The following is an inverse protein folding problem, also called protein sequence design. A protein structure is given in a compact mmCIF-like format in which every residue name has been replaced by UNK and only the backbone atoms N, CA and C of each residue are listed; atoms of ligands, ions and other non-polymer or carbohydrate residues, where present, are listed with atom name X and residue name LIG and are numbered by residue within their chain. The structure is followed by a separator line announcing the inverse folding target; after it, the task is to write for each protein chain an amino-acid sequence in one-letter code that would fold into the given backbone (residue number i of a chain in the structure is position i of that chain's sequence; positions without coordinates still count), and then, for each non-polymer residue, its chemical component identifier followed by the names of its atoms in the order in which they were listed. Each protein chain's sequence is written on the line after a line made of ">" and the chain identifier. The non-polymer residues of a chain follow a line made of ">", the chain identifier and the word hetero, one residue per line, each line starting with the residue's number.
data_IF_467988261241
#
_entry.id   IF_467988261241
#
_cell.length_a   1.000
_cell.length_b   1.000
_cell.length_c   1.000
_cell.angle_alpha   90.00
_cell.angle_beta   90.00
_cell.angle_gamma   90.00
#
_symmetry.space_group_name_H-M   'P 1'
#
loop_
_entity.id
_entity.type
_entity.pdbx_description
1 polymer ?
#
# COMPACT_ATOMS: atom_id res chain seq x y z
N UNK A 1 46.39 7.09 17.79
CA UNK A 1 45.45 6.21 18.54
C UNK A 1 44.37 7.83 18.61
N UNK A 2 45.00 8.97 19.18
CA UNK A 2 43.59 10.26 19.66
C UNK A 2 43.09 10.38 18.20
N UNK A 3 43.44 10.84 17.20
CA UNK A 3 42.70 11.24 16.03
C UNK A 3 41.77 10.16 15.75
N UNK A 4 41.36 8.43 15.99
CA UNK A 4 40.71 6.98 15.81
C UNK A 4 39.69 8.15 17.01
N UNK A 5 40.09 8.15 18.17
CA UNK A 5 39.28 8.32 19.38
C UNK A 5 38.28 9.50 19.24
N UNK A 6 39.24 10.51 18.98
CA UNK A 6 38.85 12.27 18.84
C UNK A 6 36.95 12.05 17.86
N UNK A 7 37.48 11.31 16.65
CA UNK A 7 36.29 10.72 15.52
C UNK A 7 35.13 9.81 16.14
N UNK A 8 35.42 9.03 17.17
CA UNK A 8 34.95 8.12 17.72
C UNK A 8 33.64 8.60 18.67
N UNK A 9 34.39 10.00 19.49
CA UNK A 9 33.43 11.01 20.33
C UNK A 9 32.88 12.17 19.66
N UNK A 10 32.96 11.84 18.16
CA UNK A 10 31.48 13.02 17.58
C UNK A 10 30.21 12.65 17.89
N UNK A 11 29.43 13.81 18.12
CA UNK A 11 28.35 13.43 18.58
C UNK A 11 27.11 12.35 18.07
N UNK A 12 27.51 12.33 16.47
CA UNK A 12 26.55 11.44 15.94
C UNK A 12 27.39 10.01 15.96
N UNK A 13 28.42 10.15 16.24
CA UNK A 13 29.07 8.46 16.38
C UNK A 13 28.45 7.54 17.62
N UNK A 14 28.56 8.84 18.27
CA UNK A 14 27.95 8.47 20.04
C UNK A 14 26.70 7.74 19.91
N UNK A 15 25.78 8.72 19.12
CA UNK A 15 24.48 8.79 19.25
C UNK A 15 23.89 7.17 17.91
N UNK A 16 24.69 7.05 17.21
CA UNK A 16 24.85 5.79 16.49
C UNK A 16 25.01 4.79 17.46
N UNK A 17 26.44 4.70 18.04
CA UNK A 17 26.67 3.80 18.88
C UNK A 17 25.45 3.15 20.22
N UNK A 18 25.13 3.95 20.79
CA UNK A 18 24.09 3.80 21.70
C UNK A 18 22.77 3.64 21.19
N UNK A 19 22.13 3.80 19.74
CA UNK A 19 21.14 3.43 19.08
C UNK A 19 21.35 1.80 18.57
N UNK A 20 22.28 1.72 18.61
CA UNK A 20 22.67 -0.11 17.91
C UNK A 20 22.97 -0.60 19.38
N UNK A 21 23.13 -0.42 20.96
CA UNK A 21 22.59 -0.71 21.91
C UNK A 21 21.52 -1.06 22.24
N UNK A 22 20.40 -0.03 22.19
CA UNK A 22 19.35 0.23 22.06
C UNK A 22 18.22 -0.91 21.45
N UNK A 23 18.93 -1.29 20.32
CA UNK A 23 17.94 -1.91 19.23
C UNK A 23 19.02 -2.88 19.83
N UNK A 24 19.82 -3.80 19.97
CA UNK A 24 20.02 -4.90 20.30
C UNK A 24 19.49 -5.43 22.01
N UNK A 25 19.06 -4.62 22.99
CA UNK A 25 18.73 -4.69 24.17
C UNK A 25 16.86 -5.11 23.81
N UNK A 26 16.54 -4.24 22.88
CA UNK A 26 14.96 -4.58 22.91
C UNK A 26 14.56 -5.53 22.06
N UNK A 27 15.84 -6.03 20.88
CA UNK A 27 15.72 -7.75 20.71
C UNK A 27 15.45 -8.38 21.40
N UNK A 28 16.93 -8.61 22.90
CA UNK A 28 17.01 -9.27 23.48
C UNK A 28 15.31 -9.31 24.35
N UNK A 29 14.87 -8.32 24.51
CA UNK A 29 13.39 -8.17 25.52
C UNK A 29 12.65 -8.55 24.56
N UNK A 30 12.06 -8.44 23.36
CA UNK A 30 11.24 -9.32 22.59
C UNK A 30 11.32 -10.56 22.38
N UNK A 31 12.66 -11.50 22.34
CA UNK A 31 12.78 -12.54 22.37
C UNK A 31 12.19 -13.52 23.57
N UNK A 32 13.27 -12.76 24.62
CA UNK A 32 12.74 -13.13 26.31
C UNK A 32 11.39 -13.23 26.32
N UNK A 33 10.18 -12.13 26.44
CA UNK A 33 9.01 -12.06 25.92
C UNK A 33 8.10 -13.86 25.09
N UNK A 34 8.75 -13.86 23.88
CA UNK A 34 8.50 -14.16 22.82
C UNK A 34 8.84 -16.03 23.49
N UNK A 35 9.87 -16.58 24.07
CA UNK A 35 10.04 -17.75 24.52
C UNK A 35 10.36 -18.10 25.60
N UNK A 36 10.50 -16.98 26.91
CA UNK A 36 11.13 -17.35 28.49
C UNK A 36 10.36 -16.87 29.39
N UNK A 37 9.66 -15.32 29.30
CA UNK A 37 8.85 -15.06 30.58
C UNK A 37 8.11 -13.74 30.08
N UNK A 38 6.85 -13.99 30.70
CA UNK A 38 5.90 -12.75 30.27
C UNK A 38 6.77 -11.63 31.09
N UNK A 39 6.85 -10.61 30.62
CA UNK A 39 8.19 -9.47 30.76
C UNK A 39 6.27 -8.38 30.63
N UNK A 40 5.22 -8.00 30.26
CA UNK A 40 4.13 -7.06 30.39
C UNK A 40 3.87 -6.78 31.56
N UNK A 41 4.48 -6.65 32.61
CA UNK A 41 4.38 -5.95 33.48
C UNK A 41 6.05 -4.58 34.06
N UNK A 42 6.90 -4.57 32.68
CA UNK A 42 8.24 -3.94 32.79
C UNK A 42 8.61 -3.41 31.59
N UNK A 43 7.94 -4.17 30.60
CA UNK A 43 8.22 -4.01 28.82
C UNK A 43 6.64 -3.59 28.17
N UNK A 44 6.87 -2.49 27.61
CA UNK A 44 5.54 -2.24 26.53
C UNK A 44 6.37 -2.40 25.11
N UNK A 45 6.15 -3.40 24.26
CA UNK A 45 6.45 -3.62 22.98
C UNK A 45 6.50 -2.75 22.12
N UNK A 46 4.71 -1.79 22.59
CA UNK A 46 4.43 -1.27 21.45
C UNK A 46 5.03 0.33 21.64
N UNK A 47 5.58 0.39 22.87
CA UNK A 47 5.94 1.69 23.34
C UNK A 47 7.69 1.85 22.41
N UNK A 48 8.51 0.68 22.39
CA UNK A 48 9.81 0.55 22.21
C UNK A 48 9.82 0.85 20.78
N UNK A 49 8.45 -0.44 20.48
CA UNK A 49 8.35 0.02 18.26
C UNK A 49 8.38 1.32 17.72
N UNK A 50 7.39 1.87 18.66
CA UNK A 50 7.24 3.50 18.29
C UNK A 50 8.48 4.34 18.55
N UNK A 51 9.01 4.22 19.44
CA UNK A 51 9.98 4.93 19.66
C UNK A 51 11.28 4.71 18.46
N UNK A 52 11.27 3.12 18.47
CA UNK A 52 12.59 2.97 17.02
C UNK A 52 11.90 3.48 15.77
N UNK A 53 10.52 3.45 15.97
CA UNK A 53 10.19 4.12 14.19
C UNK A 53 10.08 5.50 14.34
N UNK A 54 10.14 6.14 15.31
CA UNK A 54 10.80 7.55 15.12
C UNK A 54 11.95 8.05 14.92
N UNK A 55 12.75 7.16 15.62
CA UNK A 55 14.43 7.30 15.27
C UNK A 55 15.06 6.78 13.92
N UNK A 56 14.27 5.83 13.32
CA UNK A 56 14.31 5.44 12.03
C UNK A 56 14.20 6.23 11.00
N UNK A 57 12.97 7.39 11.19
CA UNK A 57 12.54 8.02 10.54
C UNK A 57 13.26 9.64 10.50
N UNK A 58 13.62 9.88 11.96
CA UNK A 58 15.10 10.78 12.06
C UNK A 58 16.20 10.09 11.46
N UNK A 59 16.66 8.80 11.52
CA UNK A 59 18.10 8.81 10.69
C UNK A 59 17.73 8.66 9.12
N UNK A 60 16.85 8.08 8.70
CA UNK A 60 16.47 8.31 7.45
C UNK A 60 16.02 9.86 6.39
N UNK A 61 15.45 10.41 7.23
CA UNK A 61 15.29 11.84 6.97
C UNK A 61 17.15 12.70 6.93
N UNK A 62 18.02 11.93 7.94
CA UNK A 62 19.33 12.79 7.99
C UNK A 62 20.17 11.95 7.19
N UNK A 63 19.90 10.98 6.32
CA UNK A 63 20.12 10.09 5.36
C UNK A 63 21.35 8.94 6.03
N UNK A 64 21.15 8.88 7.26
CA UNK A 64 22.24 8.10 7.79
C UNK A 64 21.96 6.75 7.68
N UNK A 65 22.99 6.29 7.88
CA UNK A 65 23.44 4.57 7.12
C UNK A 65 23.35 3.53 8.35
N UNK A 66 22.43 3.15 9.28
CA UNK A 66 23.04 1.86 10.23
C UNK A 66 23.41 0.73 9.65
N UNK A 67 23.58 0.34 8.83
CA UNK A 67 23.14 -1.25 8.19
C UNK A 67 24.22 -1.02 6.70
N UNK A 68 25.18 -2.23 6.49
CA UNK A 68 25.60 -2.05 5.49
C UNK A 68 24.68 -3.35 4.51
N UNK A 69 25.09 -2.90 3.11
CA UNK A 69 23.78 -3.89 2.66
C UNK A 69 23.61 -5.38 2.57
N UNK A 70 24.66 -5.71 3.16
CA UNK A 70 24.86 -7.61 3.32
C UNK A 70 24.16 -7.78 4.55
N UNK A 71 24.00 -6.60 5.39
CA UNK A 71 22.79 -7.33 6.77
C UNK A 71 21.51 -6.53 6.66
N UNK A 72 21.17 -5.51 5.70
CA UNK A 72 20.12 -5.19 5.12
C UNK A 72 19.51 -6.30 4.94
N UNK A 73 19.86 -7.20 3.73
CA UNK A 73 19.14 -8.34 3.15
C UNK A 73 19.15 -9.31 4.55
N UNK A 74 20.12 -9.83 5.20
CA UNK A 74 20.15 -10.88 6.04
C UNK A 74 18.73 -10.42 6.91
N UNK A 75 18.92 -8.90 7.49
CA UNK A 75 17.39 -8.44 8.39
C UNK A 75 16.25 -8.71 7.61
N UNK A 76 16.32 -8.43 6.40
CA UNK A 76 14.93 -8.62 5.42
C UNK A 76 14.73 -10.05 4.92
N UNK A 77 15.52 -11.08 5.40
CA UNK A 77 15.09 -12.60 5.17
C UNK A 77 14.74 -13.08 6.35
N UNK A 78 15.22 -12.16 7.09
CA UNK A 78 14.81 -12.80 8.86
C UNK A 78 13.11 -12.71 8.81
N UNK A 79 12.73 -11.17 8.72
CA UNK A 79 11.57 -10.88 8.74
C UNK A 79 10.57 -11.71 7.91
N UNK A 80 11.13 -11.82 6.72
CA UNK A 80 10.12 -12.99 5.61
C UNK A 80 10.30 -14.54 6.45
N UNK A 81 11.20 -15.02 6.54
CA UNK A 81 11.18 -16.12 7.45
C UNK A 81 10.16 -15.72 8.63
N UNK A 82 10.09 -14.66 9.64
CA UNK A 82 8.87 -14.71 10.79
C UNK A 82 8.29 -14.69 10.59
N UNK A 83 7.52 -13.66 9.24
CA UNK A 83 6.35 -13.27 8.88
C UNK A 83 5.74 -14.98 8.55
N UNK A 84 6.24 -15.35 7.84
CA UNK A 84 5.75 -17.24 6.92
C UNK A 84 5.20 -17.90 8.26
N UNK A 85 6.30 -17.59 9.51
CA UNK A 85 6.07 -18.60 10.66
C UNK A 85 5.02 -18.28 11.39
N UNK A 86 5.08 -17.13 11.56
CA UNK A 86 3.70 -16.09 12.12
C UNK A 86 2.08 -16.63 11.38
N UNK A 87 2.35 -16.50 10.35
CA UNK A 87 0.98 -16.67 9.24
C UNK A 87 0.97 -18.44 9.61
N UNK A 88 1.55 -18.70 9.43
CA UNK A 88 1.60 -20.96 9.60
C UNK A 88 0.87 -20.66 11.25
N UNK A 89 1.29 -20.54 12.09
CA UNK A 89 1.02 -20.25 13.58
C UNK A 89 -0.60 -19.75 13.32
N UNK A 90 -0.78 -18.99 13.12
CA UNK A 90 -2.43 -18.26 12.68
C UNK A 90 -3.13 -19.12 12.03
N UNK A 91 -2.73 -19.88 11.34
CA UNK A 91 -3.34 -20.48 10.38
C UNK A 91 -3.59 -22.05 11.32
N UNK A 92 -2.85 -22.17 11.86
CA UNK A 92 -2.77 -23.48 13.07
C UNK A 92 -3.89 -23.35 13.66
N UNK A 93 -3.88 -21.98 14.68
CA UNK A 93 -5.00 -21.82 15.45
C UNK A 93 -6.46 -21.28 15.00
N UNK A 94 -6.14 -20.95 14.31
CA UNK A 94 -7.75 -20.87 13.30
C UNK A 94 -7.97 -22.33 12.80
N UNK A 95 -7.57 -23.48 12.52
CA UNK A 95 -7.67 -24.65 12.40
C UNK A 95 -7.95 -25.14 13.64
N UNK A 96 -7.25 -25.17 14.67
CA UNK A 96 -7.25 -26.31 16.10
C UNK A 96 -8.13 -25.33 17.32
N UNK A 97 -8.15 -24.16 17.25
CA UNK A 97 -9.37 -23.63 18.19
C UNK A 97 -8.61 -22.43 18.51
N UNK A 98 -8.86 -21.43 19.59
CA UNK A 98 -8.57 -20.58 20.41
C UNK A 98 -7.82 -20.89 21.57
N UNK A 99 -6.54 -20.20 21.66
CA UNK A 99 -5.05 -20.68 22.63
C UNK A 99 -4.67 -22.19 22.44
N UNK A 100 -4.81 -23.05 21.31
CA UNK A 100 -4.52 -24.24 20.90
C UNK A 100 -2.87 -23.80 21.06
N UNK A 101 -2.00 -22.81 20.21
CA UNK A 101 -0.31 -22.87 20.19
C UNK A 101 0.01 -22.13 21.99
N UNK A 102 -0.73 -21.44 22.52
CA UNK A 102 -0.02 -21.31 23.96
C UNK A 102 -0.38 -21.99 24.76
N UNK A 103 -1.46 -23.20 24.78
CA UNK A 103 -1.60 -24.46 25.61
C UNK A 103 -0.70 -25.70 25.05
N UNK A 104 -0.44 -25.80 23.95
CA UNK A 104 0.16 -27.26 23.32
C UNK A 104 1.96 -26.91 23.40
N UNK A 105 2.26 -25.53 22.89
CA UNK A 105 3.63 -25.07 22.70
C UNK A 105 4.26 -24.26 23.29
N UNK A 106 3.53 -23.43 24.44
CA UNK A 106 3.55 -22.50 25.00
C UNK A 106 4.59 -21.41 24.40
N UNK A 107 3.68 -21.26 23.34
CA UNK A 107 4.16 -19.83 22.74
C UNK A 107 2.71 -19.02 21.68
N UNK A 108 3.03 -18.13 22.14
CA UNK A 108 2.67 -17.07 21.62
C UNK A 108 2.61 -16.19 20.39
N UNK A 109 1.51 -16.53 19.48
CA UNK A 109 1.88 -15.58 18.52
C UNK A 109 1.48 -14.36 18.27
N UNK A 110 1.18 -13.64 19.81
CA UNK A 110 0.61 -12.57 19.44
C UNK A 110 1.73 -11.42 20.22
N UNK A 111 2.72 -12.39 20.73
CA UNK A 111 3.85 -12.12 21.54
C UNK A 111 5.00 -11.65 20.20
N UNK A 112 4.96 -12.67 19.35
CA UNK A 112 5.52 -13.11 18.28
C UNK A 112 5.39 -11.50 17.14
N UNK A 113 4.53 -11.46 16.90
CA UNK A 113 3.96 -10.30 16.09
C UNK A 113 4.89 -9.18 16.49
N UNK A 114 5.64 -8.50 17.66
CA UNK A 114 6.35 -7.33 17.79
C UNK A 114 7.51 -7.77 17.25
N UNK A 115 7.58 -9.19 17.39
CA UNK A 115 9.56 -9.15 17.04
C UNK A 115 9.13 -8.98 15.45
N UNK A 116 8.83 -9.67 14.91
CA UNK A 116 8.25 -9.52 13.35
C UNK A 116 8.41 -8.23 12.96
N UNK A 117 7.43 -6.93 13.44
CA UNK A 117 7.11 -5.71 13.49
C UNK A 117 8.88 -5.08 13.40
N UNK A 118 9.33 -5.53 14.70
CA UNK A 118 10.68 -4.58 14.90
C UNK A 118 11.71 -5.07 13.65
N UNK A 119 11.57 -6.29 13.45
CA UNK A 119 12.23 -6.47 12.77
C UNK A 119 12.75 -6.38 11.13
N UNK A 120 11.24 -6.48 10.82
CA UNK A 120 10.69 -5.71 9.85
C UNK A 120 10.78 -3.71 9.79
N UNK A 121 10.78 -3.09 10.56
CA UNK A 121 11.16 -2.17 10.78
C UNK A 121 12.57 -1.59 9.97
N UNK A 122 13.52 -2.42 11.17
CA UNK A 122 15.01 -2.28 10.67
C UNK A 122 15.52 -3.17 9.53
N UNK A 123 14.71 -3.87 9.05
CA UNK A 123 14.92 -4.44 7.17
C UNK A 123 14.57 -3.40 6.20
N UNK A 124 13.70 -2.70 6.68
CA UNK A 124 12.78 -1.89 5.66
C UNK A 124 13.90 -0.38 5.71
N UNK A 125 13.96 -0.12 6.81
CA UNK A 125 14.85 1.03 6.69
C UNK A 125 16.57 0.74 6.10
N UNK A 126 16.68 -0.34 6.25
CA UNK A 126 18.10 -0.76 5.20
C UNK A 126 17.89 -0.90 4.56
N UNK A 127 16.94 -1.76 4.00
CA UNK A 127 16.55 -1.94 2.79
C UNK A 127 16.37 -0.16 1.29
N UNK A 128 15.55 0.91 2.29
CA UNK A 128 15.73 1.81 1.82
C UNK A 128 16.58 3.13 0.76
N UNK A 129 18.10 2.39 1.60
CA UNK A 129 19.32 3.06 0.97
C UNK A 129 19.65 1.93 -0.29
N UNK A 130 19.51 0.87 -0.45
CA UNK A 130 19.80 -0.50 -1.40
C UNK A 130 19.03 -0.44 -2.15
N UNK A 131 17.21 -0.26 -2.11
CA UNK A 131 16.42 -0.74 -3.15
C UNK A 131 16.91 -0.07 -4.53
N UNK A 132 17.53 -0.98 -5.50
CA UNK A 132 17.07 -0.96 -6.80
C UNK A 132 16.40 -0.49 -7.55
N UNK A 133 15.94 -0.73 -8.62
CA UNK A 133 14.42 -0.85 -9.94
C UNK A 133 13.58 -2.13 -10.34
N UNK A 134 14.80 -2.76 -9.96
CA UNK A 134 14.15 -4.44 -9.79
C UNK A 134 13.75 -4.55 -8.75
N UNK A 135 14.33 -4.84 -7.30
CA UNK A 135 14.06 -5.38 -6.38
C UNK A 135 12.42 -4.09 -5.67
N UNK A 136 12.74 -2.84 -6.27
CA UNK A 136 11.76 -1.97 -5.93
C UNK A 136 10.13 -2.65 -6.40
N UNK A 137 10.47 -2.91 -8.30
CA UNK A 137 9.50 -3.59 -8.58
C UNK A 137 9.05 -4.74 -7.87
N UNK A 138 9.66 -5.83 -8.05
CA UNK A 138 9.48 -6.69 -6.85
C UNK A 138 8.81 -6.62 -5.53
N UNK A 139 8.91 -5.81 -5.06
CA UNK A 139 8.38 -4.94 -3.70
C UNK A 139 7.06 -4.89 -3.96
N UNK A 140 6.58 -4.00 -4.82
CA UNK A 140 5.19 -3.32 -5.43
C UNK A 140 4.86 -4.16 -5.65
N UNK A 141 5.00 -5.22 -6.24
CA UNK A 141 3.92 -6.71 -6.88
C UNK A 141 3.38 -7.67 -5.78
N UNK A 142 4.69 -7.43 -4.72
CA UNK A 142 4.36 -8.18 -3.56
C UNK A 142 3.54 -7.53 -2.44
N UNK A 143 3.33 -6.52 -2.35
CA UNK A 143 2.73 -5.60 -1.19
C UNK A 143 1.40 -5.86 -1.46
N UNK A 144 0.59 -6.37 -2.42
CA UNK A 144 -0.68 -6.30 -2.20
C UNK A 144 -1.21 -7.60 -1.06
N UNK A 145 -0.16 -8.74 -1.31
CA UNK A 145 -0.21 -10.20 -0.36
C UNK A 145 0.47 -9.81 1.09
N UNK A 146 0.96 -8.55 1.05
CA UNK A 146 1.49 -8.14 2.48
C UNK A 146 0.41 -7.44 3.25
N UNK A 147 -0.58 -6.21 2.52
CA UNK A 147 -1.36 -5.62 3.26
C UNK A 147 -2.94 -6.80 3.41
N UNK A 148 -3.08 -7.51 2.18
CA UNK A 148 -3.72 -8.72 2.40
C UNK A 148 -3.87 -9.67 3.91
N UNK A 149 -2.21 -9.75 4.46
CA UNK A 149 -1.85 -10.62 5.15
C UNK A 149 -2.36 -10.18 6.62
N UNK A 150 -1.86 -8.49 6.70
CA UNK A 150 -2.21 -7.86 7.26
C UNK A 150 -3.99 -7.17 8.24
N UNK A 151 -4.73 -7.39 7.08
CA UNK A 151 -6.07 -6.83 6.72
C UNK A 151 -6.38 -8.78 7.39
N UNK A 152 -6.11 -10.09 7.50
CA UNK A 152 -6.42 -11.00 7.96
C UNK A 152 -5.99 -11.31 9.08
N UNK A 153 -4.83 -10.64 9.23
CA UNK A 153 -4.50 -10.40 11.12
C UNK A 153 -5.15 -9.55 11.66
N UNK A 154 -5.28 -8.56 11.72
CA UNK A 154 -6.63 -7.96 12.38
C UNK A 154 -7.84 -8.33 12.68
N UNK A 155 -8.22 -9.38 11.51
CA UNK A 155 -9.69 -9.61 11.13
C UNK A 155 -9.71 -10.94 12.44
N UNK A 156 -8.58 -11.56 12.18
CA UNK A 156 -8.35 -12.89 13.06
C UNK A 156 -8.22 -12.96 14.55
N UNK A 157 -7.48 -11.50 14.85
CA UNK A 157 -7.08 -11.16 16.21
C UNK A 157 -8.21 -10.18 16.68
N UNK A 158 -8.69 -9.32 16.31
CA UNK A 158 -9.83 -8.20 16.95
C UNK A 158 -10.93 -8.31 15.72
N UNK A 159 -11.78 -9.06 15.68
CA UNK A 159 -12.66 -9.04 14.80
C UNK A 159 -13.55 -7.90 14.52
N UNK A 160 -13.45 -7.07 16.13
CA UNK A 160 -14.58 -5.31 16.14
C UNK A 160 -13.33 -4.41 15.98
N UNK A 161 -12.13 -4.62 15.75
CA UNK A 161 -11.16 -3.69 15.60
C UNK A 161 -11.16 -3.59 13.99
N UNK A 162 -11.27 -4.69 13.04
CA UNK A 162 -11.35 -5.26 11.83
C UNK A 162 -12.83 -4.18 11.22
N UNK A 163 -13.85 -4.32 11.86
CA UNK A 163 -15.18 -4.26 11.85
C UNK A 163 -14.98 -2.53 11.81
N UNK A 164 -14.60 -1.74 12.80
CA UNK A 164 -14.23 -0.38 13.13
C UNK A 164 -13.13 0.48 11.38
N UNK A 165 -12.55 -0.25 11.44
CA UNK A 165 -11.37 -0.13 10.92
C UNK A 165 -11.81 0.14 9.02
N UNK A 166 -13.42 -0.77 8.79
CA UNK A 166 -13.39 -0.72 7.36
C UNK A 166 -15.19 -0.38 7.24
N UNK A 167 -15.95 -0.02 8.26
CA UNK A 167 -17.14 0.75 8.51
C UNK A 167 -16.98 2.05 7.80
N UNK A 168 -18.33 2.40 7.49
CA UNK A 168 -18.39 3.80 7.20
C UNK A 168 -18.02 4.76 7.97
N UNK A 169 -17.31 5.61 7.35
CA UNK A 169 -16.38 7.16 7.75
C UNK A 169 -14.95 6.63 8.95
N UNK A 170 -14.61 5.34 8.24
CA UNK A 170 -13.62 4.96 9.11
C UNK A 170 -11.99 4.64 8.26
N UNK A 171 -11.05 4.19 8.57
CA UNK A 171 -9.59 4.82 8.20
C UNK A 171 -9.51 4.13 6.27
N UNK A 172 -10.23 3.09 6.42
CA UNK A 172 -10.51 2.67 4.69
C UNK A 172 -11.17 3.41 3.69
N UNK A 173 -12.35 4.11 4.09
CA UNK A 173 -13.15 4.93 3.86
C UNK A 173 -12.64 6.14 3.20
N UNK A 174 -12.01 6.31 4.04
CA UNK A 174 -11.15 8.00 3.99
C UNK A 174 -9.45 7.95 3.57
N UNK A 175 -9.33 6.80 3.47
CA UNK A 175 -7.73 5.93 2.09
C UNK A 175 -8.46 5.71 0.63
N UNK A 176 -9.61 5.31 0.75
CA UNK A 176 -10.25 5.12 -0.54
C UNK A 176 -10.76 6.93 -1.02
N UNK A 177 -11.05 7.83 -0.41
CA UNK A 177 -11.27 8.95 -0.99
C UNK A 177 -9.67 9.42 -1.04
N UNK A 178 -8.66 9.68 -0.33
CA UNK A 178 -7.86 10.16 -0.22
C UNK A 178 -6.92 10.09 -1.65
N UNK A 179 -7.11 8.39 -2.24
CA UNK A 179 -6.03 7.93 -2.85
C UNK A 179 -6.97 8.29 -4.33
N UNK A 180 -8.02 8.76 -4.37
CA UNK A 180 -8.89 8.74 -5.61
C UNK A 180 -8.76 10.34 -6.09
N UNK A 181 -9.08 11.29 -4.60
CA UNK A 181 -8.33 12.11 -4.71
C UNK A 181 -7.25 12.36 -5.28
N UNK A 182 -6.19 11.94 -5.09
CA UNK A 182 -4.44 12.26 -5.20
C UNK A 182 -4.44 11.65 -6.79
N UNK A 183 -5.31 10.86 -7.06
CA UNK A 183 -5.34 10.36 -8.50
C UNK A 183 -6.05 10.89 -9.37
N UNK A 184 -7.05 12.05 -9.02
CA UNK A 184 -7.62 12.68 -10.04
C UNK A 184 -6.53 14.03 -9.97
N UNK A 185 -6.06 14.48 -9.07
CA UNK A 185 -5.10 15.67 -9.06
C UNK A 185 -3.55 15.41 -10.33
N UNK A 186 -3.34 14.16 -9.90
CA UNK A 186 -2.38 13.25 -10.58
C UNK A 186 -2.44 13.48 -11.95
N UNK A 187 -3.85 12.85 -12.51
CA UNK A 187 -4.42 13.20 -13.87
C UNK A 187 -4.32 14.70 -14.75
N UNK A 188 -4.79 15.49 -13.30
CA UNK A 188 -5.06 17.02 -14.15
C UNK A 188 -3.46 17.44 -14.17
N UNK A 189 -2.47 16.43 -13.82
CA UNK A 189 -1.50 17.51 -14.26
C UNK A 189 -0.67 16.50 -15.18
N UNK A 190 -0.79 15.49 -15.50
CA UNK A 190 -0.76 14.70 -16.30
C UNK A 190 -1.23 15.03 -17.86
N UNK A 191 -3.07 15.24 -17.69
CA UNK A 191 -3.68 16.02 -19.13
C UNK A 191 -3.02 17.44 -19.22
N UNK A 192 -2.41 18.35 -18.12
CA UNK A 192 -1.99 19.79 -18.55
C UNK A 192 -0.24 19.17 -19.38
N UNK A 193 0.29 18.11 -19.18
CA UNK A 193 1.40 17.54 -20.21
C UNK A 193 1.52 17.11 -21.22
N UNK A 194 0.10 16.47 -21.68
CA UNK A 194 -0.37 15.30 -22.76
C UNK A 194 -0.76 16.56 -23.69
N UNK A 195 -1.46 17.51 -22.89
CA UNK A 195 -2.04 18.82 -23.96
C UNK A 195 -1.42 19.31 -25.21
N UNK A 196 -0.27 19.62 -24.58
CA UNK A 196 0.98 20.30 -26.01
C UNK A 196 1.81 19.33 -26.38
N UNK A 197 1.29 17.51 -26.57
CA UNK A 197 2.15 16.73 -27.36
C UNK A 197 1.08 15.51 -28.21
N UNK A 198 0.21 15.26 -27.45
CA UNK A 198 -1.50 14.35 -27.80
C UNK A 198 -2.59 14.35 -27.17
N UNK A 199 -3.55 15.10 -27.94
CA UNK A 199 -4.34 15.60 -27.43
C UNK A 199 -5.55 14.26 -27.03
N UNK A 200 -5.30 13.13 -27.47
CA UNK A 200 -5.88 12.09 -27.33
C UNK A 200 -5.58 11.33 -25.87
N UNK A 201 -4.40 11.33 -25.33
CA UNK A 201 -3.95 11.56 -23.99
C UNK A 201 -4.39 12.32 -23.36
N UNK A 202 -4.19 13.47 -23.29
CA UNK A 202 -4.98 14.61 -22.36
C UNK A 202 -6.17 14.53 -22.19
N UNK A 203 -7.02 14.12 -23.15
CA UNK A 203 -8.57 13.87 -23.06
C UNK A 203 -8.60 12.74 -22.30
N UNK A 204 -8.01 11.26 -22.60
CA UNK A 204 -8.43 10.32 -21.69
C UNK A 204 -7.54 10.70 -19.98
N UNK A 205 -6.73 11.26 -19.98
CA UNK A 205 -6.30 11.25 -18.87
C UNK A 205 -7.74 12.92 -18.04
N UNK A 206 -8.04 13.44 -18.35
CA UNK A 206 -9.07 14.39 -18.26
C UNK A 206 -10.46 13.62 -17.63
N UNK A 207 -11.04 12.78 -18.63
CA UNK A 207 -11.70 12.09 -18.67
C UNK A 207 -11.52 10.78 -17.15
N UNK A 208 -10.38 10.27 -17.12
CA UNK A 208 -10.02 9.87 -15.43
C UNK A 208 -9.90 10.12 -14.80
N UNK A 209 -9.32 11.90 -14.70
CA UNK A 209 -9.45 12.75 -13.46
C UNK A 209 -10.72 13.23 -13.06
N UNK A 210 -11.45 12.92 -14.08
CA UNK A 210 -13.66 13.48 -13.40
C UNK A 210 -13.74 12.09 -12.97
N UNK A 211 -13.62 10.85 -13.16
CA UNK A 211 -13.93 9.71 -12.87
C UNK A 211 -13.59 9.67 -11.66
N UNK A 212 -11.80 9.44 -11.41
CA UNK A 212 -11.50 9.37 -9.92
C UNK A 212 -12.23 10.80 -9.06
N UNK A 213 -12.30 11.80 -9.58
CA UNK A 213 -13.02 13.08 -8.98
C UNK A 213 -14.05 12.29 -8.46
N UNK A 214 -14.86 12.07 -9.00
CA UNK A 214 -16.80 11.20 -8.88
C UNK A 214 -16.96 9.91 -8.04
N UNK A 215 -16.07 9.19 -8.28
CA UNK A 215 -15.76 8.26 -7.00
C UNK A 215 -15.11 8.26 -6.27
N UNK A 216 -14.19 9.44 -5.85
CA UNK A 216 -13.81 9.94 -4.66
C UNK A 216 -15.29 10.74 -4.11
N UNK A 217 -15.71 11.48 -4.48
CA UNK A 217 -16.89 11.93 -3.63
C UNK A 217 -17.82 11.07 -3.34
N UNK A 218 -18.06 9.67 -4.25
CA UNK A 218 -19.19 8.54 -4.10
C UNK A 218 -18.39 8.00 -2.56
N UNK A 219 -17.68 7.72 -2.63
CA UNK A 219 -16.82 7.23 -1.29
C UNK A 219 -17.21 7.86 0.10
N UNK A 220 -17.19 9.73 -0.17
CA UNK A 220 -17.56 10.09 1.08
C UNK A 220 -18.63 10.55 1.26
N UNK A 221 -19.89 10.03 0.49
CA UNK A 221 -21.73 10.45 -0.15
C UNK A 221 -21.44 11.86 -0.26
N UNK A 222 -20.60 12.70 -0.58
CA UNK A 222 -20.23 13.86 -1.09
C UNK A 222 -20.15 14.64 0.20
N UNK A 223 -19.96 14.11 1.03
CA UNK A 223 -19.62 14.78 2.40
C UNK A 223 -20.92 14.91 3.39
N UNK A 224 -21.71 14.21 2.89
CA UNK A 224 -23.33 14.40 3.16
C UNK A 224 -22.91 14.14 5.10
N UNK A 225 -22.84 13.71 5.37
CA UNK A 225 -22.58 12.92 6.82
C UNK A 225 -21.12 13.98 7.52
N UNK A 226 -20.38 14.76 7.15
CA UNK A 226 -19.71 15.76 7.39
C UNK A 226 -20.27 16.95 7.27
N UNK A 227 -21.19 17.65 6.50
CA UNK A 227 -22.16 19.05 6.59
C UNK A 227 -23.82 18.72 7.00
N UNK A 228 -23.65 17.50 7.40
CA UNK A 228 -25.52 17.52 8.30
C UNK A 228 -26.31 17.70 6.89
N UNK A 229 -26.10 17.13 5.47
CA UNK A 229 -26.81 17.72 4.56
C UNK A 229 -27.82 16.08 4.74
N UNK A 230 -29.31 16.71 4.43
CA UNK A 230 -30.24 15.77 4.57
C UNK A 230 -30.64 15.37 2.89
N UNK A 231 -30.88 13.89 2.84
CA UNK A 231 -31.15 13.13 1.77
C UNK A 231 -32.58 13.61 1.20
N UNK A 232 -32.50 14.40 0.11
CA UNK A 232 -33.70 14.79 -0.69
C UNK A 232 -34.84 13.44 -0.91
N UNK A 233 -35.65 13.94 -0.68
CA UNK A 233 -37.21 12.72 -0.12
C UNK A 233 -36.90 11.53 -1.91
N UNK A 234 -36.87 12.21 -3.08
CA UNK A 234 -36.78 11.24 -4.41
C UNK A 234 -35.63 10.38 -3.99
N UNK A 235 -34.79 11.18 -3.54
CA UNK A 235 -33.12 9.64 -3.58
C UNK A 235 -33.73 8.51 -2.33
N UNK A 236 -33.90 9.50 -1.53
CA UNK A 236 -33.91 8.36 -0.48
C UNK A 236 -35.14 7.09 -0.58
N UNK A 237 -36.12 7.78 -1.06
CA UNK A 237 -36.62 6.29 -2.02
C UNK A 237 -36.22 5.34 -2.70
N UNK A 238 -35.01 5.36 -3.48
CA UNK A 238 -34.72 4.99 -4.66
C UNK A 238 -33.01 4.14 -4.08
N UNK A 239 -32.52 5.26 -2.84
CA UNK A 239 -30.91 4.78 -2.36
C UNK A 239 -31.35 3.43 -1.15
N UNK A 240 -30.74 2.69 -1.36
CA UNK A 240 -30.89 1.61 -0.39
C UNK A 240 -30.06 1.92 1.16
N UNK A 241 -29.37 3.08 1.21
CA UNK A 241 -28.71 3.39 2.38
C UNK A 241 -29.10 5.25 2.94
N UNK A 242 -30.25 5.57 2.30
CA UNK A 242 -30.40 6.90 2.27
C UNK A 242 -29.67 7.80 2.19
N UNK A 243 -28.70 7.92 1.37
CA UNK A 243 -27.51 8.65 0.66
C UNK A 243 -27.58 9.78 -0.43
N UNK A 244 -26.55 10.74 -0.53
CA UNK A 244 -26.77 11.59 -1.45
C UNK A 244 -25.68 10.72 -2.82
N UNK A 245 -25.41 9.83 -2.36
CA UNK A 245 -24.44 8.36 -2.63
C UNK A 245 -25.35 8.27 -4.33
N UNK A 246 -24.81 7.87 -5.88
CA UNK A 246 -25.82 7.98 -6.87
C UNK A 246 -25.53 5.80 -6.66
N UNK A 247 -24.36 5.42 -6.67
CA UNK A 247 -23.76 4.41 -7.08
C UNK A 247 -24.63 3.42 -5.96
N UNK A 248 -25.79 3.71 -4.74
CA UNK A 248 -26.49 2.73 -4.08
C UNK A 248 -28.01 3.06 -4.46
N UNK A 249 -27.99 3.58 -5.73
CA UNK A 249 -29.56 2.92 -6.58
C UNK A 249 -29.40 1.47 -7.43
N UNK A 250 -30.52 1.13 -6.76
CA UNK A 250 -30.58 -0.32 -6.80
C UNK A 250 -30.01 -0.59 -8.35
N UNK A 251 -30.55 -0.02 -9.84
CA UNK A 251 -29.72 -0.11 -10.85
C UNK A 251 -28.56 -0.08 -11.39
N UNK A 252 -27.71 0.98 -10.29
CA UNK A 252 -26.03 1.24 -10.75
C UNK A 252 -25.51 0.66 -9.67
N UNK A 253 -25.77 -0.34 -8.33
CA UNK A 253 -24.76 -1.03 -7.22
C UNK A 253 -24.38 -2.43 -8.02
N UNK A 254 -25.21 -3.14 -8.77
CA UNK A 254 -24.66 -3.91 -9.41
C UNK A 254 -23.67 -3.83 -10.83
N UNK A 255 -23.86 -2.56 -11.48
CA UNK A 255 -22.80 -2.10 -12.30
C UNK A 255 -21.29 -1.36 -11.99
N UNK A 256 -21.28 -1.10 -10.89
CA UNK A 256 -20.40 -0.91 -9.92
C UNK A 256 -19.19 -2.15 -9.54
N UNK A 257 -19.76 -3.25 -9.26
CA UNK A 257 -18.89 -3.94 -8.98
C UNK A 257 -18.06 -4.58 -10.51
N UNK A 258 -19.40 -4.77 -11.51
CA UNK A 258 -18.78 -5.35 -12.75
C UNK A 258 -18.36 -4.43 -13.12
N UNK A 259 -18.08 -3.15 -13.23
CA UNK A 259 -17.02 -2.26 -13.85
C UNK A 259 -15.25 -2.22 -12.91
N UNK A 260 -15.61 -2.64 -11.32
CA UNK A 260 -14.49 -2.54 -10.98
C UNK A 260 -13.80 -4.24 -11.63
N UNK A 261 -14.75 -4.99 -11.84
CA UNK A 261 -13.96 -6.65 -11.97
C UNK A 261 -13.60 -6.34 -13.50
N UNK A 262 -14.24 -5.42 -15.07
CA UNK A 262 -13.32 -4.98 -15.94
C UNK A 262 -12.18 -4.56 -15.32
N UNK A 263 -12.25 -3.27 -14.70
CA UNK A 263 -11.00 -2.59 -14.46
C UNK A 263 -9.69 -3.48 -13.88
N UNK A 264 -10.57 -4.36 -13.26
CA UNK A 264 -9.40 -5.28 -12.45
C UNK A 264 -8.93 -6.31 -13.45
N UNK A 265 -9.62 -7.15 -14.47
CA UNK A 265 -9.32 -7.51 -14.87
C UNK A 265 -8.00 -7.05 -16.48
N UNK A 266 -8.54 -6.28 -16.60
CA UNK A 266 -7.79 -5.07 -17.62
C UNK A 266 -6.76 -4.68 -17.15
N UNK A 267 -6.31 -4.41 -15.49
CA UNK A 267 -5.61 -3.55 -15.35
C UNK A 267 -4.45 -5.01 -15.21
N UNK A 268 -4.63 -5.80 -14.41
CA UNK A 268 -3.83 -7.15 -14.55
C UNK A 268 -3.68 -7.91 -15.40
N UNK A 269 -4.02 -8.34 -16.77
CA UNK A 269 -3.66 -8.51 -17.78
C UNK A 269 -3.58 -7.63 -18.63
N UNK A 270 -3.77 -6.57 -19.40
CA UNK A 270 -3.63 -5.72 -20.57
C UNK A 270 -1.89 -5.41 -20.59
N UNK A 271 -1.15 -5.58 -19.78
CA UNK A 271 0.46 -5.17 -20.03
C UNK A 271 0.68 -6.83 -20.81
N UNK A 272 0.60 -7.88 -20.80
CA UNK A 272 1.03 -9.05 -21.00
C UNK A 272 0.48 -8.89 -23.03
N UNK A 273 -0.82 -8.71 -23.23
CA UNK A 273 -1.29 -8.31 -24.38
C UNK A 273 -0.69 -7.28 -25.08
N UNK A 274 -0.16 -6.25 -24.65
CA UNK A 274 0.23 -5.11 -25.12
C UNK A 274 1.77 -5.25 -25.30
N UNK A 275 2.60 -6.56 -24.59
CA UNK A 275 3.96 -6.99 -24.30
C UNK A 275 3.95 -7.88 -25.96
N UNK A 276 3.10 -8.51 -25.93
CA UNK A 276 3.12 -9.93 -27.23
C UNK A 276 2.39 -8.72 -28.54
N UNK A 277 1.72 -7.77 -28.57
CA UNK A 277 0.99 -7.17 -30.10
C UNK A 277 1.77 -6.12 -30.09
N UNK A 278 2.53 -5.67 -29.43
CA UNK A 278 3.66 -4.56 -29.37
C UNK A 278 4.31 -4.52 -30.87
N UNK A 279 4.54 -5.38 -31.59
CA UNK A 279 5.55 -5.31 -32.83
C UNK A 279 4.14 -4.64 -34.22
N UNK A 280 2.93 -4.94 -33.86
CA UNK A 280 1.99 -5.03 -34.79
C UNK A 280 1.02 -3.67 -34.47
N UNK A 281 1.24 -2.84 -33.85
CA UNK A 281 0.91 -1.55 -33.39
C UNK A 281 1.37 -0.02 -33.79
N UNK A 282 0.25 0.58 -34.02
CA UNK A 282 0.86 1.76 -34.64
C UNK A 282 1.86 2.59 -33.68
N UNK A 283 2.34 3.60 -34.27
CA UNK A 283 3.65 4.18 -32.82
C UNK A 283 2.40 5.52 -32.43
N UNK A 284 1.69 5.45 -32.73
CA UNK A 284 0.17 6.31 -31.73
C UNK A 284 -0.28 5.30 -30.56
N UNK A 285 -0.41 4.15 -31.40
CA UNK A 285 -1.01 3.41 -30.18
C UNK A 285 -0.20 2.84 -29.40
N UNK A 286 0.87 2.41 -29.77
CA UNK A 286 1.92 2.10 -28.76
C UNK A 286 2.36 3.44 -27.85
N UNK A 287 2.60 4.82 -28.05
CA UNK A 287 2.25 5.67 -27.66
C UNK A 287 1.08 5.78 -26.02
N UNK A 288 0.01 5.61 -26.57
CA UNK A 288 -1.51 5.73 -25.80
C UNK A 288 -1.40 4.23 -24.79
N UNK A 289 -1.74 3.48 -25.48
CA UNK A 289 -1.12 2.40 -24.23
C UNK A 289 -0.10 2.05 -23.48
N UNK A 290 0.95 2.66 -23.86
CA UNK A 290 1.97 2.61 -22.52
C UNK A 290 1.72 3.41 -21.69
N UNK A 291 0.94 4.45 -22.02
CA UNK A 291 0.50 5.63 -20.72
C UNK A 291 -0.77 5.40 -20.15
N UNK A 292 -1.61 4.34 -20.57
CA UNK A 292 -2.86 3.62 -20.55
C UNK A 292 -2.65 2.78 -19.06
N UNK A 293 -1.77 1.51 -19.59
CA UNK A 293 -2.19 0.27 -19.40
C UNK A 293 -0.84 0.44 -18.11
N UNK A 294 -1.19 -0.48 -17.27
CA UNK A 294 -0.13 -0.81 -15.82
C UNK A 294 0.87 -1.44 -16.33
N UNK A 295 2.18 -1.28 -15.11
CA UNK A 295 3.39 -1.97 -15.50
C UNK A 295 2.72 -3.28 -14.50
N UNK A 296 3.94 -4.25 -15.43
CA UNK A 296 3.12 -5.60 -15.09
C UNK A 296 3.73 -5.60 -13.23
N UNK A 297 4.29 -4.89 -12.54
CA UNK A 297 4.34 -4.96 -11.42
C UNK A 297 3.28 -4.41 -10.60
N UNK A 298 2.44 -3.99 -10.85
CA UNK A 298 1.06 -3.64 -10.52
C UNK A 298 -0.01 -4.73 -10.86
N UNK A 299 0.05 -5.84 -11.76
CA UNK A 299 -0.96 -6.87 -11.58
C UNK A 299 -1.72 -6.83 -10.38
N UNK A 300 -1.14 -7.49 -9.18
CA UNK A 300 -1.71 -8.13 -8.03
C UNK A 300 -2.74 -6.86 -7.17
N UNK A 301 -2.55 -6.13 -7.47
CA UNK A 301 -3.69 -4.90 -6.90
C UNK A 301 -5.04 -5.29 -8.10
N UNK A 302 -4.91 -5.07 -8.97
CA UNK A 302 -5.84 -5.11 -10.28
C UNK A 302 -6.64 -6.91 -10.11
N UNK A 303 -5.71 -7.73 -9.81
CA UNK A 303 -6.14 -9.10 -9.86
C UNK A 303 -6.92 -9.71 -8.47
N UNK A 304 -6.69 -8.74 -7.67
CA UNK A 304 -7.28 -9.21 -6.18
C UNK A 304 -8.76 -8.73 -6.52
N UNK A 305 -8.80 -7.17 -6.96
CA UNK A 305 -10.57 -6.67 -7.71
C UNK A 305 -11.04 -7.28 -8.75
N UNK A 306 -10.38 -7.85 -8.92
CA UNK A 306 -10.86 -8.95 -10.70
C UNK A 306 -11.42 -10.53 -10.05
N UNK A 307 -10.81 -11.09 -9.33
CA UNK A 307 -10.85 -12.56 -8.65
C UNK A 307 -11.89 -12.07 -7.48
N UNK A 308 -11.71 -10.79 -6.58
CA UNK A 308 -12.97 -10.54 -5.70
C UNK A 308 -14.48 -10.35 -6.26
N UNK A 309 -14.73 -10.05 -7.51
CA UNK A 309 -15.82 -9.17 -7.62
C UNK A 309 -16.49 -10.65 -8.50
N UNK A 310 -15.48 -11.48 -9.22
CA UNK A 310 -15.23 -12.75 -10.50
C UNK A 310 -16.45 -13.68 -9.11
N UNK A 311 -16.01 -13.76 -7.89
CA UNK A 311 -16.50 -14.64 -6.90
C UNK A 311 -17.76 -14.36 -6.01
N UNK A 312 -17.56 -13.04 -6.28
CA UNK A 312 -19.16 -12.10 -5.60
C UNK A 312 -20.14 -12.37 -6.86
N UNK A 313 -19.83 -12.20 -7.87
CA UNK A 313 -20.99 -12.26 -8.47
C UNK A 313 -21.52 -13.47 -9.39
N UNK A 314 -20.48 -14.42 -9.53
CA UNK A 314 -21.13 -15.77 -10.20
C UNK A 314 -20.50 -16.66 -9.64
N UNK A 315 -19.49 -16.70 -8.81
CA UNK A 315 -19.37 -18.28 -7.89
C UNK A 315 -19.86 -18.69 -6.68
N UNK A 316 -19.74 -17.22 -6.02
CA UNK A 316 -20.51 -17.16 -4.54
C UNK A 316 -21.16 -15.40 -4.44
N UNK A 317 -22.51 -15.50 -5.01
CA UNK A 317 -23.16 -14.55 -5.34
C UNK A 317 -24.13 -14.78 -3.81
N UNK A 318 -23.67 -13.83 -2.28
CA UNK A 318 -23.48 -13.88 -1.38
C UNK A 318 -24.60 -12.57 -0.92
N UNK A 319 -25.34 -13.15 -0.19
CA UNK A 319 -26.73 -11.91 0.25
C UNK A 319 -26.10 -11.62 1.69
N UNK A 320 -25.24 -11.42 2.28
CA UNK A 320 -24.63 -11.07 3.75
C UNK A 320 -23.59 -9.97 3.63
N UNK A 321 -23.48 -9.61 5.20
CA UNK A 321 -21.93 -8.38 5.48
C UNK A 321 -20.69 -8.87 4.71
N UNK A 322 -20.90 -7.84 3.81
CA UNK A 322 -19.21 -8.32 2.76
C UNK A 322 -18.09 -7.59 3.58
N UNK A 323 -17.71 -7.98 4.78
CA UNK A 323 -16.10 -7.81 5.31
C UNK A 323 -15.30 -7.53 4.69
N UNK A 324 -15.00 -7.89 3.07
CA UNK A 324 -14.28 -8.28 2.64
C UNK A 324 -13.56 -7.09 1.57
N UNK A 325 -15.25 -6.44 1.06
CA UNK A 325 -15.14 -5.13 0.03
C UNK A 325 -13.73 -4.29 0.25
N UNK A 326 -14.53 -3.41 1.19
CA UNK A 326 -13.68 -2.25 1.46
C UNK A 326 -12.02 -2.63 1.17
N UNK A 327 -11.53 -3.40 1.99
CA UNK A 327 -10.18 -4.14 1.95
C UNK A 327 -9.89 -4.40 0.50
N UNK A 328 -10.77 -4.88 -0.39
CA UNK A 328 -10.13 -5.31 -1.61
C UNK A 328 -10.25 -3.97 -2.69
N UNK A 329 -11.56 -3.20 -1.90
CA UNK A 329 -11.34 -1.76 -3.27
C UNK A 329 -10.42 -1.29 -2.77
N UNK A 330 -10.04 -0.77 -1.49
CA UNK A 330 -8.81 0.19 -1.61
C UNK A 330 -7.23 -0.72 -2.34
N UNK A 331 -7.13 -1.72 -1.98
CA UNK A 331 -6.38 -2.70 -3.15
C UNK A 331 -6.15 -1.72 -4.74
N UNK A 332 -7.72 -2.33 -4.73
CA UNK A 332 -7.90 -1.37 -5.99
C UNK A 332 -7.46 0.36 -6.39
N UNK A 333 -7.88 0.98 -5.80
CA UNK A 333 -7.69 2.49 -5.97
C UNK A 333 -6.06 2.48 -5.49
N UNK A 334 -5.53 1.91 -4.72
CA UNK A 334 -3.77 2.07 -4.40
C UNK A 334 -3.25 1.62 -5.34
N UNK A 335 -3.76 0.66 -6.25
CA UNK A 335 -3.15 0.05 -7.58
C UNK A 335 -3.13 1.64 -8.40
N UNK A 336 -3.89 1.82 -8.69
CA UNK A 336 -4.67 2.94 -9.59
C UNK A 336 -3.60 3.85 -9.27
N UNK A 337 -3.78 4.39 -8.08
CA UNK A 337 -3.06 5.85 -7.39
C UNK A 337 -1.11 5.29 -7.61
N UNK A 338 -0.69 4.45 -7.91
CA UNK A 338 0.70 3.99 -7.62
C UNK A 338 1.17 4.07 -9.56
N UNK A 339 -0.10 3.47 -10.24
CA UNK A 339 0.27 3.52 -11.64
C UNK A 339 -0.07 5.24 -12.07
N UNK A 340 -0.57 6.50 -11.46
CA UNK A 340 -0.58 7.24 -12.12
C UNK A 340 0.57 7.95 -11.50
N UNK A 341 1.02 7.70 -10.12
CA UNK A 341 2.33 8.63 -9.87
C UNK A 341 3.55 7.92 -10.68
N UNK A 342 3.44 6.71 -10.95
CA UNK A 342 4.64 6.13 -11.47
C UNK A 342 4.74 6.66 -13.32
N UNK A 343 3.54 7.28 -13.85
CA UNK A 343 3.53 7.76 -15.42
C UNK A 343 3.80 9.25 -14.98
N UNK A 344 3.45 10.17 -13.47
CA UNK A 344 3.80 11.08 -13.63
C UNK A 344 5.46 11.64 -13.12
N UNK A 345 6.13 10.41 -12.33
CA UNK A 345 7.26 10.80 -12.60
C UNK A 345 8.36 10.21 -13.72
N UNK A 346 7.60 9.12 -14.40
CA UNK A 346 8.39 9.29 -16.08
C UNK A 346 8.44 10.81 -16.76
N UNK A 347 6.84 11.26 -16.86
CA UNK A 347 6.96 12.44 -17.17
C UNK A 347 8.20 13.20 -16.59
N UNK A 348 8.05 13.83 -15.23
CA UNK A 348 8.72 14.75 -14.52
C UNK A 348 10.07 14.39 -15.10
N UNK A 349 10.28 13.22 -15.03
CA UNK A 349 12.26 12.47 -15.57
C UNK A 349 12.50 13.26 -17.06
N UNK A 350 11.71 12.88 -17.70
CA UNK A 350 11.53 13.24 -19.08
C UNK A 350 11.74 15.15 -19.30
N UNK A 351 11.10 16.05 -18.26
CA UNK A 351 11.13 17.16 -18.68
C UNK A 351 12.78 17.68 -18.14
N UNK A 352 13.06 16.68 -16.95
CA UNK A 352 14.43 16.97 -16.50
C UNK A 352 15.44 16.72 -17.34
N UNK A 353 15.48 15.44 -18.13
CA UNK A 353 16.48 14.94 -19.06
C UNK A 353 16.19 16.23 -20.33
N UNK A 354 15.71 16.78 -20.97
CA UNK A 354 15.44 17.68 -21.69
C UNK A 354 16.12 18.84 -21.74
N UNK A 355 15.65 19.45 -19.90
CA UNK A 355 16.19 20.75 -19.74
C UNK A 355 17.65 20.55 -19.65
N UNK A 356 18.94 19.57 -18.86
CA UNK A 356 20.30 19.39 -18.69
C UNK A 356 20.36 19.33 -19.95
N UNK A 357 20.30 18.60 -21.43
CA UNK A 357 20.65 18.46 -22.81
C UNK A 357 20.68 20.05 -23.29
N UNK A 358 19.16 20.63 -23.14
CA UNK A 358 19.65 21.98 -23.70
C UNK A 358 20.42 23.04 -22.64
N UNK A 359 20.41 22.94 -21.50
CA UNK A 359 21.67 23.56 -21.19
C UNK A 359 23.04 23.42 -21.34
N UNK A 360 23.14 21.94 -21.55
CA UNK A 360 24.46 21.74 -22.20
C UNK A 360 25.04 22.27 -23.86
N UNK A 361 23.35 22.42 -24.53
CA UNK A 361 23.76 22.84 -25.72
C UNK A 361 24.29 24.27 -25.77
N UNK A 362 23.52 25.05 -25.11
CA UNK A 362 23.79 26.53 -24.81
C UNK A 362 25.31 26.51 -23.92
N UNK A 363 26.01 25.82 -23.89
CA UNK A 363 27.23 25.96 -23.36
C UNK A 363 28.56 25.45 -23.87
N UNK A 364 28.07 24.95 -25.02
CA UNK A 364 28.59 24.54 -26.34
C UNK A 364 28.80 25.26 -27.38
N UNK A 365 27.60 25.88 -27.69
CA UNK A 365 27.96 27.01 -28.54
C UNK A 365 27.98 28.25 -27.71
#
# INVERSE_FOLDING_TARGET
>A
MKNKLKALFNKENLLLFFFKIFIIFVLILLLAEVFLIDLSGFFNARLFLLFLLICLLFFRIKKIKLFNHRFSNFLALIAICLTGLVTFLMLLEKKHGFQYLETTFFISYSRMIYLVLFNTALAAYGQSFYLNKSKMKLFLFFLPLLLYLLALFVYLRNNQLFRILIQDDHLVEYSQFFLLLLSSITCLFLQKYWWKKDKILAILFLLLAIACFFVAGEEISWGQRIFNIETPQQLAERNTQEELTIHNIDVLFGMVYRAYMLIGLVGSTAWFFLKISRKFLSKKTKLILSNIVPDWFLSPYFAVAFFYNLDRIYLNPRTGEELWEEPMELLLMFGIYLFLLIKYFRVKQSKHTKFKNFQKKLLIE
#
